data_IF_447723991193
#
_entry.id   IF_447723991193
#
_cell.length_a   1.000
_cell.length_b   1.000
_cell.length_c   1.000
_cell.angle_alpha   90.00
_cell.angle_beta   90.00
_cell.angle_gamma   90.00
#
_symmetry.space_group_name_H-M   'P 1'
#
loop_
_entity.id
_entity.type
_entity.pdbx_description
1 polymer ?
#
# COMPACT_ATOMS: atom_id res chain seq x y z
N UNK A 1 -0.96 12.57 2.96
CA UNK A 1 -0.65 12.09 1.42
C UNK A 1 0.04 10.83 2.52
N UNK A 2 -0.71 9.27 2.09
CA UNK A 2 0.24 8.51 2.94
C UNK A 2 1.22 8.23 2.14
N UNK A 3 1.73 8.24 1.11
CA UNK A 3 3.11 8.48 0.34
C UNK A 3 3.88 9.28 1.03
N UNK A 4 3.53 10.43 1.80
CA UNK A 4 4.55 11.30 2.40
C UNK A 4 5.15 10.68 3.78
N UNK A 5 4.13 10.07 4.18
CA UNK A 5 3.86 9.43 5.46
C UNK A 5 5.19 7.97 5.75
N UNK A 6 4.78 7.50 4.33
CA UNK A 6 5.96 6.57 4.35
C UNK A 6 7.55 6.53 4.19
N UNK A 7 7.41 7.85 3.10
CA UNK A 7 8.92 9.06 3.02
C UNK A 7 9.73 9.12 4.01
N UNK A 8 8.45 9.82 5.02
CA UNK A 8 8.55 10.04 6.43
C UNK A 8 9.11 8.58 7.50
N UNK A 9 9.30 7.85 7.33
CA UNK A 9 9.68 6.42 8.21
C UNK A 9 8.42 5.41 8.79
N UNK A 10 7.23 6.05 8.07
CA UNK A 10 5.82 5.56 8.66
C UNK A 10 5.99 4.07 8.52
N UNK A 11 5.99 3.31 9.42
CA UNK A 11 5.41 1.32 9.13
C UNK A 11 5.02 1.21 8.42
N UNK A 12 5.34 0.65 6.95
CA UNK A 12 4.29 -0.11 5.88
C UNK A 12 4.97 -0.99 5.96
N UNK A 13 3.88 -1.92 5.08
CA UNK A 13 4.46 -3.83 4.79
C UNK A 13 3.76 -3.14 3.31
N UNK A 14 4.89 -4.10 2.51
CA UNK A 14 4.86 -4.17 0.95
C UNK A 14 4.42 -5.07 0.59
N UNK A 15 3.65 -5.03 -0.64
CA UNK A 15 3.27 -6.37 -1.45
C UNK A 15 1.64 -7.00 -1.03
N UNK A 16 1.29 -7.72 -1.71
CA UNK A 16 -0.23 -8.25 -2.09
C UNK A 16 -0.50 -8.12 -0.66
N UNK A 17 0.09 -10.06 -0.84
CA UNK A 17 -0.21 -10.70 0.79
C UNK A 17 0.16 -10.40 1.70
N UNK A 18 1.00 -8.91 1.95
CA UNK A 18 1.38 -8.45 3.51
C UNK A 18 -0.09 -7.68 3.76
N UNK A 19 -0.56 -6.71 2.43
CA UNK A 19 -1.21 -5.67 2.68
C UNK A 19 -2.31 -6.44 2.54
N UNK A 20 -3.02 -7.34 2.28
CA UNK A 20 -4.08 -7.99 2.49
C UNK A 20 -4.67 -8.49 4.36
N UNK A 21 -3.39 -9.00 4.80
CA UNK A 21 -3.04 -9.29 5.72
C UNK A 21 -3.36 -7.95 6.86
N UNK A 22 -3.19 -7.34 6.12
CA UNK A 22 -3.01 -5.98 7.50
C UNK A 22 -4.46 -5.17 7.11
N UNK A 23 -5.18 -5.38 6.13
CA UNK A 23 -6.22 -5.16 5.84
C UNK A 23 -7.59 -5.64 6.73
N UNK A 24 -7.14 -6.82 6.39
CA UNK A 24 -7.97 -8.11 7.38
C UNK A 24 -7.95 -7.84 8.87
N UNK A 25 -6.63 -7.61 9.53
CA UNK A 25 -6.44 -7.15 10.81
C UNK A 25 -6.43 -6.17 11.31
N UNK A 26 -7.39 -5.11 10.41
CA UNK A 26 -7.55 -3.46 10.40
C UNK A 26 -6.36 -2.86 11.34
N UNK A 27 -5.29 -3.00 10.69
CA UNK A 27 -4.32 -2.48 11.02
C UNK A 27 -3.22 -1.59 10.11
N UNK A 28 -3.78 -1.52 8.92
CA UNK A 28 -3.56 -0.95 7.97
C UNK A 28 -4.72 0.69 8.09
N UNK A 29 -4.15 1.60 7.97
CA UNK A 29 -4.84 3.24 7.99
C UNK A 29 -4.61 3.76 6.57
N UNK A 30 -4.05 3.42 5.93
CA UNK A 30 -4.16 3.40 4.49
C UNK A 30 -3.42 2.90 3.40
N UNK A 31 -3.83 2.52 2.12
CA UNK A 31 -3.36 1.66 1.22
C UNK A 31 -2.64 2.72 -0.24
N UNK A 32 -1.40 2.15 -0.57
CA UNK A 32 -0.86 3.08 -1.69
C UNK A 32 -1.00 2.32 -2.78
N UNK A 33 -1.40 2.46 -4.09
CA UNK A 33 -1.36 1.53 -5.41
C UNK A 33 -0.57 2.24 -6.29
N UNK A 34 0.08 1.45 -6.86
CA UNK A 34 1.10 1.89 -8.05
C UNK A 34 0.13 1.84 -9.18
N UNK A 35 0.18 2.82 -10.25
CA UNK A 35 -0.63 2.86 -11.50
C UNK A 35 -0.07 2.40 -12.81
N UNK A 36 1.50 1.76 -12.40
CA UNK A 36 1.57 0.68 -13.58
C UNK A 36 1.47 -0.75 -13.24
N UNK A 37 0.75 -1.22 -12.08
CA UNK A 37 1.21 -2.14 -11.29
C UNK A 37 -0.40 -3.06 -12.12
N UNK A 38 -0.44 -4.13 -12.59
CA UNK A 38 -1.54 -4.73 -13.01
C UNK A 38 -2.52 -4.52 -12.23
N UNK A 39 -3.75 -4.48 -12.74
CA UNK A 39 -5.52 -4.70 -12.25
C UNK A 39 -5.93 -5.84 -11.53
N UNK A 40 -4.89 -7.10 -12.10
CA UNK A 40 -5.09 -8.59 -11.46
C UNK A 40 -4.78 -8.45 -10.25
N UNK A 41 -3.29 -7.62 -9.59
CA UNK A 41 -2.66 -7.52 -9.26
C UNK A 41 -3.47 -6.75 -7.59
N UNK A 42 -3.84 -5.60 -8.21
CA UNK A 42 -4.34 -4.48 -7.35
C UNK A 42 -6.13 -4.43 -7.23
N UNK A 43 -6.60 -5.58 -7.99
CA UNK A 43 -8.55 -5.46 -7.56
C UNK A 43 -8.72 -6.22 -6.66
N UNK A 44 -8.01 -7.70 -6.24
CA UNK A 44 -7.98 -7.79 -4.64
C UNK A 44 -7.65 -6.92 -3.58
N UNK A 45 -6.53 -5.85 -3.63
CA UNK A 45 -6.61 -5.00 -2.54
C UNK A 45 -7.29 -4.20 -3.08
N UNK A 46 -7.75 -3.63 -3.63
CA UNK A 46 -8.59 -2.05 -4.11
C UNK A 46 -10.01 -2.37 -3.54
N UNK A 47 -10.20 -3.98 -3.70
CA UNK A 47 -11.83 -4.55 -3.35
C UNK A 47 -11.96 -4.33 -1.48
N UNK A 48 -10.94 -5.07 -1.09
CA UNK A 48 -10.77 -5.22 0.28
C UNK A 48 -10.45 -3.68 0.80
N UNK A 49 -10.14 -2.95 0.76
CA UNK A 49 -9.97 -1.73 0.78
C UNK A 49 -11.17 -1.35 0.64
N UNK A 50 -12.11 -1.10 -0.15
CA UNK A 50 -13.88 -0.98 0.18
C UNK A 50 -14.68 -1.04 1.16
N UNK A 51 -13.68 -2.77 1.46
CA UNK A 51 -14.74 -3.63 2.44
C UNK A 51 -14.40 -2.94 4.21
N UNK A 52 -13.04 -2.82 4.31
CA UNK A 52 -12.54 -2.10 5.35
C UNK A 52 -12.83 -0.76 5.37
N UNK A 53 -13.14 -0.14 4.43
CA UNK A 53 -13.20 1.48 4.22
C UNK A 53 -11.54 2.20 4.62
N UNK A 54 -10.56 1.26 4.04
CA UNK A 54 -9.54 1.92 4.13
C UNK A 54 -9.17 2.83 2.77
N UNK A 55 -8.71 4.44 3.03
CA UNK A 55 -8.77 4.75 1.96
C UNK A 55 -7.38 4.43 1.02
N UNK A 56 -7.18 5.03 -0.14
CA UNK A 56 -6.44 4.19 -1.10
C UNK A 56 -5.56 5.79 -2.19
N UNK A 57 -4.59 5.19 -2.19
CA UNK A 57 -3.99 6.33 -2.96
C UNK A 57 -3.00 5.77 -3.72
N UNK A 58 -3.09 6.18 -4.97
CA UNK A 58 -2.38 5.85 -6.16
C UNK A 58 -0.72 6.83 -6.58
N UNK A 59 0.22 5.98 -6.49
CA UNK A 59 1.72 6.55 -7.09
C UNK A 59 1.65 6.33 -8.61
N UNK A 60 2.24 7.37 -9.37
CA UNK A 60 3.13 7.03 -11.25
C UNK A 60 3.42 5.63 -11.05
N UNK A 61 4.26 5.07 -10.27
CA UNK A 61 5.19 4.35 -10.62
C UNK A 61 5.46 3.06 -9.25
N UNK A 62 5.75 1.41 -9.88
CA UNK A 62 6.01 0.79 -8.48
C UNK A 62 7.45 1.31 -8.21
N UNK A 63 7.83 1.69 -9.03
CA UNK A 63 9.58 2.26 -8.66
C UNK A 63 9.59 2.99 -7.45
N UNK A 64 8.82 4.32 -7.73
CA UNK A 64 8.46 5.59 -6.39
C UNK A 64 8.25 4.77 -5.14
N UNK A 65 7.09 3.81 -5.52
CA UNK A 65 6.38 3.00 -4.28
C UNK A 65 7.27 2.20 -3.45
N UNK A 66 7.78 1.71 -4.37
CA UNK A 66 9.09 0.57 -3.40
C UNK A 66 10.55 1.53 -2.88
N UNK A 67 10.43 2.84 -3.64
CA UNK A 67 11.65 3.28 -3.04
C UNK A 67 11.28 4.17 -1.64
N UNK A 68 10.01 4.86 -1.71
CA UNK A 68 9.08 5.32 -0.96
C UNK A 68 9.03 4.31 0.56
N UNK A 69 9.13 3.49 0.10
CA UNK A 69 9.07 1.87 1.05
C UNK A 69 10.45 1.70 1.72
N UNK A 70 11.57 2.36 1.18
CA UNK A 70 13.03 2.01 1.52
C UNK A 70 13.44 0.52 0.82
N UNK A 71 12.88 0.69 -0.46
CA UNK A 71 13.27 -1.26 -0.91
C UNK A 71 13.54 -0.87 -1.77
N UNK A 72 14.78 -1.80 -2.53
CA UNK A 72 15.23 -1.73 -3.79
C UNK A 72 14.38 -2.24 -5.25
N UNK A 73 13.60 -2.92 -4.92
CA UNK A 73 12.33 -3.34 -5.96
C UNK A 73 11.40 -2.68 -6.35
N UNK A 74 10.34 -2.83 -7.37
CA UNK A 74 9.24 -1.77 -7.58
C UNK A 74 8.30 -3.01 -6.64
N UNK A 75 7.45 -2.30 -5.83
CA UNK A 75 5.82 -2.44 -5.43
C UNK A 75 4.67 -2.09 -5.78
N UNK A 76 3.88 -3.37 -5.94
CA UNK A 76 2.70 -2.87 -7.00
C UNK A 76 1.78 -2.26 -5.53
N UNK A 77 1.85 -3.12 -4.75
CA UNK A 77 0.88 -2.24 -3.56
C UNK A 77 1.73 -2.08 -2.23
N UNK A 78 1.52 -1.07 -1.46
CA UNK A 78 2.45 -0.96 0.14
C UNK A 78 1.19 -0.50 1.00
N UNK A 79 0.78 -1.15 2.44
CA UNK A 79 -0.26 -0.56 3.53
C UNK A 79 0.32 0.45 4.59
N UNK A 80 0.16 0.98 4.32
CA UNK A 80 0.43 2.24 5.85
C UNK A 80 -0.45 1.42 6.90
N UNK A 81 0.06 1.02 7.92
CA UNK A 81 0.26 0.75 9.00
C UNK A 81 -0.32 1.83 10.74
N UNK A 82 -1.58 1.75 11.22
CA UNK A 82 -1.79 2.35 11.72
C UNK A 82 -0.89 1.85 13.45
N UNK A 83 0.38 2.53 13.87
CA UNK A 83 1.15 2.25 14.63
C UNK A 83 0.50 3.07 16.02
N UNK A 84 0.00 2.76 17.27
CA UNK A 84 -0.62 3.40 18.20
C UNK A 84 0.85 2.89 19.49
#
# INVERSE_FOLDING_TARGET
>A
MFLEEVKNGAPTVVGVKQTQKALVKETARGVIVAMDASDHITGPVRALCGIHQVPVETVPTMQELGKACGIHVGAAVAAVLETR
#
